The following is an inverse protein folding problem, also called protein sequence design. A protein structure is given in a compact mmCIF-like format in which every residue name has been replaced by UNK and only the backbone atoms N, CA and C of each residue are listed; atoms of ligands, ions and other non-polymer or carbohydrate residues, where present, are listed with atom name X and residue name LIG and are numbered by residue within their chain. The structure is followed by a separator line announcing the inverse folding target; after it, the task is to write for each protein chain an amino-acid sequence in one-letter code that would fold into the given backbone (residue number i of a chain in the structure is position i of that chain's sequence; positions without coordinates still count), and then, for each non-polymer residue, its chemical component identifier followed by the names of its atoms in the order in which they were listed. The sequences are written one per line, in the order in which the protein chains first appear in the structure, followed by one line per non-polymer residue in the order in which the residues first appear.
data_IF_139460200563
#
_entry.id   IF_139460200563
#
_cell.length_a   1.000
_cell.length_b   1.000
_cell.length_c   1.000
_cell.angle_alpha   90.00
_cell.angle_beta   90.00
_cell.angle_gamma   90.00
#
_symmetry.space_group_name_H-M   'P 1'
#
loop_
_entity.id
_entity.type
_entity.pdbx_description
1 polymer ?
#
# COMPACT_ATOMS: atom_id res chain seq x y z
N UNK A 1 17.65 33.32 5.65
CA UNK A 1 17.56 31.81 5.16
C UNK A 1 16.55 31.01 5.37
N UNK A 2 15.72 30.78 6.53
CA UNK A 2 15.11 30.03 6.77
C UNK A 2 13.67 29.57 5.97
N UNK A 3 13.42 30.88 5.46
CA UNK A 3 11.92 30.39 4.48
C UNK A 3 12.45 29.17 3.21
N UNK A 4 13.78 29.40 2.55
CA UNK A 4 13.93 28.21 1.78
C UNK A 4 13.86 26.80 2.12
N UNK A 5 14.60 26.78 3.79
CA UNK A 5 15.01 25.46 4.22
C UNK A 5 13.44 24.70 4.46
N UNK A 6 12.37 25.39 5.08
CA UNK A 6 11.04 24.83 5.44
C UNK A 6 10.16 24.47 4.36
N UNK A 7 10.43 25.37 3.11
CA UNK A 7 9.66 24.96 1.92
C UNK A 7 10.57 23.62 1.49
N UNK A 8 11.30 23.49 1.07
CA UNK A 8 12.48 22.39 0.33
C UNK A 8 12.19 20.94 1.57
N UNK A 9 12.53 21.42 3.06
CA UNK A 9 11.78 19.80 3.77
C UNK A 9 10.73 19.58 3.54
N UNK A 10 9.29 20.58 2.98
CA UNK A 10 8.42 19.72 3.08
C UNK A 10 8.18 19.22 1.75
N UNK A 11 8.85 19.64 0.82
CA UNK A 11 8.82 18.65 -0.55
C UNK A 11 9.44 17.50 -0.39
N UNK A 12 10.30 17.47 0.27
CA UNK A 12 11.52 15.95 0.95
C UNK A 12 10.62 15.24 1.44
N UNK A 13 9.57 15.46 2.43
CA UNK A 13 8.80 14.63 3.35
C UNK A 13 8.00 14.43 2.14
N UNK A 14 7.28 15.10 1.37
CA UNK A 14 6.23 14.51 0.34
C UNK A 14 6.96 13.73 -0.94
N UNK A 15 7.89 14.04 -1.05
CA UNK A 15 8.54 13.25 -2.33
C UNK A 15 8.81 11.79 -1.41
N UNK A 16 9.70 12.02 -0.28
CA UNK A 16 9.85 10.48 0.40
C UNK A 16 8.21 9.63 0.58
N UNK A 17 7.63 10.12 1.26
CA UNK A 17 6.26 9.83 1.65
C UNK A 17 5.35 9.02 0.18
N UNK A 18 5.45 9.97 -0.91
CA UNK A 18 5.21 9.57 -2.58
C UNK A 18 6.13 8.44 -2.95
N UNK A 19 7.15 8.46 -2.48
CA UNK A 19 8.29 7.59 -2.83
C UNK A 19 8.00 6.02 -2.12
N UNK A 20 7.71 6.18 -0.42
CA UNK A 20 7.10 5.14 0.12
C UNK A 20 5.70 4.10 -0.56
N UNK A 21 4.78 5.50 -0.64
CA UNK A 21 3.23 4.55 -1.40
C UNK A 21 3.64 3.86 -2.59
N UNK A 22 5.01 4.72 -3.47
CA UNK A 22 4.74 3.80 -5.11
C UNK A 22 5.51 2.35 -4.63
N UNK A 23 6.64 2.18 -4.09
CA UNK A 23 7.49 1.10 -3.35
C UNK A 23 6.78 0.40 -2.75
N UNK A 24 6.19 0.55 -1.79
CA UNK A 24 5.59 -0.52 -0.86
C UNK A 24 4.12 -1.09 -1.46
N UNK A 25 2.97 -0.61 -1.52
CA UNK A 25 1.93 -0.87 -2.02
C UNK A 25 1.43 -0.41 -3.17
N UNK A 26 2.42 0.21 -3.94
CA UNK A 26 1.97 0.69 -5.30
C UNK A 26 1.63 -0.18 -6.71
N UNK A 27 2.69 -0.95 -7.08
CA UNK A 27 1.86 -2.45 -7.71
C UNK A 27 0.62 -2.87 -7.34
N UNK A 28 0.64 -3.15 -6.17
CA UNK A 28 -0.88 -3.68 -5.49
C UNK A 28 -2.00 -2.59 -5.74
N UNK A 29 -1.78 -1.32 -5.80
CA UNK A 29 -2.83 -0.30 -5.98
C UNK A 29 -2.95 0.06 -7.47
N UNK A 30 -1.88 -0.25 -8.52
CA UNK A 30 -2.18 0.07 -9.52
C UNK A 30 -2.75 -1.43 -10.15
N UNK A 31 -2.97 -2.55 -9.78
CA UNK A 31 -3.47 -3.15 -10.21
C UNK A 31 -4.94 -3.90 -10.02
N UNK A 32 -5.16 -2.61 -8.70
CA UNK A 32 -6.38 -3.12 -8.21
C UNK A 32 -7.16 -2.19 -8.43
N UNK A 33 -6.55 -0.83 -8.98
CA UNK A 33 -7.40 0.17 -9.74
C UNK A 33 -7.56 0.36 -11.19
N UNK A 34 -7.09 -1.14 -11.74
CA UNK A 34 -7.07 -1.56 -12.59
C UNK A 34 -5.75 -0.75 -14.15
N UNK A 35 -5.36 0.08 -13.26
CA UNK A 35 -4.42 0.53 -13.99
C UNK A 35 -3.46 -0.32 -15.09
N UNK A 36 -3.60 0.11 -16.44
CA UNK A 36 -2.93 -0.77 -17.38
C UNK A 36 -3.86 -2.09 -18.19
N UNK A 37 -3.45 -2.88 -19.14
CA UNK A 37 -3.96 -3.69 -19.45
C UNK A 37 -4.37 -4.73 -18.55
N UNK A 38 -5.49 -6.11 -18.65
CA UNK A 38 -5.48 -7.17 -17.69
C UNK A 38 -4.47 -8.13 -18.26
N UNK A 39 -4.00 -8.74 -17.19
CA UNK A 39 -2.74 -9.79 -17.02
C UNK A 39 -3.59 -11.10 -17.65
N UNK A 40 -4.10 -11.47 -17.95
CA UNK A 40 -4.89 -12.42 -17.61
C UNK A 40 -6.70 -12.92 -17.33
N UNK A 41 -6.80 -14.45 -17.12
CA UNK A 41 -7.45 -14.69 -16.30
C UNK A 41 -7.45 -15.72 -15.70
N UNK A 42 -8.17 -15.72 -14.30
CA UNK A 42 -8.43 -16.76 -13.23
C UNK A 42 -9.62 -17.64 -13.19
N UNK A 43 -9.56 -18.48 -13.63
CA UNK A 43 -10.84 -19.41 -13.25
C UNK A 43 -10.90 -20.09 -11.65
N UNK A 44 -12.14 -19.81 -11.30
CA UNK A 44 -12.09 -20.56 -9.48
C UNK A 44 -12.31 -21.39 -9.88
N UNK A 45 -11.68 -21.66 -8.78
CA UNK A 45 -12.26 -23.45 -8.12
C UNK A 45 -12.94 -23.11 -6.86
N UNK A 46 -12.33 -22.43 -5.93
CA UNK A 46 -12.86 -22.34 -4.37
C UNK A 46 -12.94 -20.49 -3.86
N UNK A 47 -14.05 -20.70 -3.60
CA UNK A 47 -13.93 -19.37 -2.52
C UNK A 47 -14.18 -19.28 -1.00
N UNK A 48 -13.11 -18.70 -0.12
CA UNK A 48 -13.58 -18.49 0.71
C UNK A 48 -13.25 -17.52 1.71
N UNK A 49 -13.48 -17.12 2.40
CA UNK A 49 -13.30 -15.52 3.70
C UNK A 49 -12.28 -15.52 3.91
N UNK A 50 -11.43 -15.13 3.48
CA UNK A 50 -10.00 -14.21 3.66
C UNK A 50 -10.46 -13.89 5.13
N UNK A 51 -8.98 -14.44 5.89
CA UNK A 51 -8.49 -13.90 6.92
C UNK A 51 -7.32 -13.37 7.27
N UNK A 52 -7.25 -12.10 7.58
CA UNK A 52 -5.75 -11.85 8.46
C UNK A 52 -5.04 -12.80 8.75
N UNK A 53 -3.59 -12.51 9.12
CA UNK A 53 -2.87 -13.58 10.45
C UNK A 53 -3.61 -13.49 11.85
N UNK A 54 -4.22 -12.56 12.24
CA UNK A 54 -5.21 -12.60 13.50
C UNK A 54 -6.68 -12.85 13.20
N UNK A 55 -7.22 -13.06 12.08
CA UNK A 55 -8.23 -14.29 11.77
C UNK A 55 -9.01 -13.26 11.34
N UNK A 56 -9.23 -11.89 11.21
CA UNK A 56 -10.32 -11.00 11.52
C UNK A 56 -10.57 -10.92 9.73
N UNK A 57 -11.37 -11.00 9.09
CA UNK A 57 -12.35 -11.03 8.06
C UNK A 57 -11.42 -9.85 6.73
N UNK A 58 -10.45 -10.24 6.00
CA UNK A 58 -10.24 -9.66 5.02
C UNK A 58 -10.88 -9.10 3.65
N UNK A 59 -11.96 -9.75 3.01
CA UNK A 59 -12.79 -10.42 2.18
C UNK A 59 -13.06 -11.61 1.98
N UNK A 60 -13.33 -12.06 0.33
CA UNK A 60 -13.24 -12.87 0.06
C UNK A 60 -11.95 -13.05 -0.51
N UNK A 61 -11.45 -14.80 -0.35
CA UNK A 61 -10.00 -14.69 -1.48
C UNK A 61 -11.10 -16.22 -2.05
N UNK A 62 -10.14 -16.14 -3.50
CA UNK A 62 -10.97 -17.15 -4.43
C UNK A 62 -9.31 -18.38 -4.94
N UNK A 63 -9.58 -19.43 -4.98
CA UNK A 63 -8.30 -20.22 -5.15
C UNK A 63 -8.62 -20.68 -7.05
N UNK A 64 -7.45 -20.28 -7.77
CA UNK A 64 -7.98 -20.44 -8.71
C UNK A 64 -6.86 -20.72 -9.83
N UNK A 65 -6.99 -21.46 -11.11
CA UNK A 65 -5.71 -21.01 -12.53
C UNK A 65 -5.99 -20.22 -13.06
N UNK A 66 -4.83 -19.46 -12.87
CA UNK A 66 -4.15 -18.10 -13.74
C UNK A 66 -3.65 -18.81 -15.25
N UNK A 67 -4.69 -18.42 -16.34
CA UNK A 67 -4.31 -18.45 -17.43
C UNK A 67 -4.18 -16.84 -18.09
N UNK A 68 -2.45 -16.91 -18.29
CA UNK A 68 -1.99 -15.30 -18.82
C UNK A 68 -2.63 -15.26 -20.07
N UNK A 69 -2.72 -13.84 -20.26
CA UNK A 69 -3.15 -13.41 -21.69
C UNK A 69 -1.90 -13.55 -22.86
N UNK A 70 -1.14 -12.62 -22.27
CA UNK A 70 0.53 -12.77 -23.53
C UNK A 70 1.30 -13.88 -23.20
N UNK A 71 1.88 -14.15 -23.50
CA UNK A 71 3.31 -15.53 -23.07
C UNK A 71 3.72 -15.31 -22.42
N UNK A 72 3.40 -14.47 -21.25
CA UNK A 72 4.16 -13.94 -20.29
C UNK A 72 4.18 -15.31 -19.02
N UNK A 73 4.42 -16.35 -19.16
CA UNK A 73 4.59 -17.80 -18.62
C UNK A 73 3.40 -18.58 -18.25
N UNK A 74 3.74 -19.88 -17.50
CA UNK A 74 2.53 -21.01 -18.03
C UNK A 74 1.65 -20.64 -17.14
N UNK A 75 0.35 -21.38 -17.47
CA UNK A 75 -0.81 -21.28 -16.72
C UNK A 75 -0.60 -21.92 -15.23
N UNK A 76 -0.94 -21.06 -13.74
CA UNK A 76 -0.47 -21.54 -12.47
C UNK A 76 -1.54 -20.75 -11.78
N UNK A 77 -1.39 -22.02 -10.54
CA UNK A 77 -2.56 -21.96 -9.69
C UNK A 77 -2.12 -20.45 -8.73
N UNK A 78 -2.89 -19.43 -8.70
CA UNK A 78 -2.90 -18.35 -7.91
C UNK A 78 -4.40 -17.53 -7.10
N UNK A 79 -3.77 -17.07 -6.35
CA UNK A 79 -5.19 -16.58 -5.54
C UNK A 79 -5.31 -15.52 -5.78
N UNK A 80 -7.12 -15.26 -6.53
CA UNK A 80 -7.71 -14.14 -6.27
C UNK A 80 -7.99 -13.10 -5.33
N UNK A 81 -7.18 -11.86 -4.73
CA UNK A 81 -7.43 -11.89 -3.51
C UNK A 81 -8.36 -10.35 -3.27
N UNK A 82 -9.23 -10.46 -2.27
CA UNK A 82 -9.86 -9.40 -2.09
C UNK A 82 -10.86 -9.42 -3.62
N UNK A 83 -11.91 -10.52 -3.67
CA UNK A 83 -12.72 -10.78 -4.60
C UNK A 83 -14.10 -9.85 -4.30
N UNK A 84 -14.78 -9.08 -5.12
CA UNK A 84 -15.68 -8.43 -4.95
C UNK A 84 -17.08 -9.28 -4.53
N UNK A 85 -17.09 -10.73 -4.90
CA UNK A 85 -17.90 -11.89 -4.20
C UNK A 85 -17.36 -12.68 -4.33
N UNK A 86 -18.71 -13.94 -3.79
CA UNK A 86 -18.14 -15.10 -3.84
C UNK A 86 -18.40 -16.19 -5.78
N UNK A 87 -17.50 -15.76 -6.04
CA UNK A 87 -17.89 -16.48 -6.84
C UNK A 87 -18.14 -18.20 -7.64
N UNK A 88 -19.03 -18.70 -8.62
CA UNK A 88 -18.79 -19.76 -8.55
C UNK A 88 -17.80 -20.46 -9.33
N UNK A 89 -17.52 -21.71 -8.45
CA UNK A 89 -16.25 -23.23 -9.26
C UNK A 89 -17.02 -23.09 -11.03
N UNK A 90 -15.84 -22.18 -11.79
CA UNK A 90 -15.80 -22.33 -13.15
C UNK A 90 -15.88 -20.97 -13.59
N UNK A 91 -16.33 -20.31 -13.02
CA UNK A 91 -16.48 -18.73 -13.04
C UNK A 91 -15.18 -18.32 -13.60
N UNK A 92 -14.81 -17.25 -14.84
CA UNK A 92 -13.67 -16.91 -15.02
C UNK A 92 -13.83 -15.13 -14.68
N UNK A 93 -12.65 -14.56 -14.14
CA UNK A 93 -12.31 -13.18 -13.89
C UNK A 93 -11.44 -12.75 -14.97
N UNK A 94 -11.39 -11.45 -15.13
CA UNK A 94 -10.08 -10.89 -15.55
C UNK A 94 -9.42 -10.21 -14.74
N UNK A 95 -8.17 -10.17 -14.00
CA UNK A 95 -7.26 -10.16 -13.20
C UNK A 95 -6.76 -9.21 -13.86
N UNK A 96 -5.80 -8.69 -13.05
CA UNK A 96 -4.02 -8.01 -13.15
C UNK A 96 -3.56 -8.38 -11.91
N UNK A 97 -2.10 -8.46 -11.97
CA UNK A 97 -1.57 -9.49 -11.05
C UNK A 97 -0.19 -8.53 -10.43
N UNK A 98 -0.17 -8.59 -9.23
CA UNK A 98 1.05 -7.91 -8.77
C UNK A 98 1.59 -8.87 -7.26
N UNK A 99 3.43 -8.74 -7.32
CA UNK A 99 3.59 -9.59 -6.21
C UNK A 99 3.13 -11.16 -6.57
N UNK A 100 3.05 -11.85 -7.39
CA UNK A 100 2.60 -12.99 -7.43
C UNK A 100 0.86 -13.34 -6.83
N UNK A 101 0.21 -12.32 -6.74
CA UNK A 101 -1.00 -12.25 -6.29
C UNK A 101 -2.27 -11.82 -7.37
N UNK A 102 -3.51 -12.48 -7.36
CA UNK A 102 -4.37 -11.51 -8.58
C UNK A 102 -4.82 -10.72 -8.14
N UNK A 103 -5.32 -9.75 -8.68
CA UNK A 103 -6.49 -8.62 -8.40
C UNK A 103 -7.32 -8.47 -9.18
N UNK A 104 -8.48 -8.45 -9.01
CA UNK A 104 -9.71 -7.88 -9.59
C UNK A 104 -10.18 -6.02 -9.43
N UNK A 105 -10.88 -5.79 -10.43
CA UNK A 105 -11.45 -4.18 -9.91
C UNK A 105 -12.54 -4.48 -9.16
N UNK A 106 -12.57 -4.65 -7.70
CA UNK A 106 -13.13 -4.35 -6.81
C UNK A 106 -13.22 -3.31 -5.86
N UNK A 107 -14.67 -2.81 -5.59
CA UNK A 107 -14.68 -1.65 -4.60
C UNK A 107 -13.98 -2.14 -3.40
N UNK A 108 -13.82 -3.32 -2.91
CA UNK A 108 -13.51 -3.53 -1.46
C UNK A 108 -11.85 -3.71 -1.44
N UNK A 109 -11.46 -4.39 -2.48
CA UNK A 109 -9.75 -4.48 -2.62
C UNK A 109 -9.45 -2.85 -2.90
N UNK A 110 -9.62 -1.99 -4.02
CA UNK A 110 -9.69 -0.42 -3.65
C UNK A 110 -9.47 0.49 -2.25
N UNK A 111 -10.67 0.29 -1.68
CA UNK A 111 -10.92 0.67 -0.92
C UNK A 111 -9.80 0.81 0.53
N UNK A 112 -9.58 -1.23 0.69
CA UNK A 112 -8.32 -1.73 1.60
C UNK A 112 -7.07 -0.86 1.16
N UNK A 113 -6.44 -1.14 0.10
CA UNK A 113 -5.19 -0.60 -0.53
C UNK A 113 -5.11 0.57 -0.85
N UNK A 114 -6.43 1.48 -0.77
CA UNK A 114 -6.67 3.29 -0.41
C UNK A 114 -6.33 3.40 0.82
N UNK A 115 -6.90 2.76 1.50
CA UNK A 115 -7.12 3.12 3.33
C UNK A 115 -5.91 2.79 3.88
N UNK A 116 -5.07 1.79 3.17
CA UNK A 116 -3.46 1.67 3.79
C UNK A 116 -2.69 2.55 3.45
N UNK A 117 -2.44 3.01 1.98
CA UNK A 117 -1.83 4.55 1.68
C UNK A 117 -2.60 5.55 2.09
N UNK A 118 -3.45 6.00 2.27
CA UNK A 118 -3.86 6.69 3.00
C UNK A 118 -3.24 6.90 4.70
N UNK A 119 -3.24 5.83 5.03
CA UNK A 119 -2.93 5.83 6.55
C UNK A 119 -1.09 6.05 6.41
N UNK A 120 -0.72 5.71 5.91
CA UNK A 120 1.07 5.78 5.72
C UNK A 120 1.42 7.25 5.48
N UNK A 121 0.80 8.06 4.45
CA UNK A 121 0.55 9.29 4.01
C UNK A 121 1.11 10.14 4.90
N UNK A 122 -0.52 10.11 5.67
CA UNK A 122 -1.15 10.96 6.84
C UNK A 122 0.17 11.22 7.55
N UNK A 123 0.99 10.98 8.05
CA UNK A 123 2.30 11.69 8.96
C UNK A 123 3.41 12.72 8.28
N UNK A 124 3.27 12.09 6.80
CA UNK A 124 3.85 12.80 6.12
C UNK A 124 3.53 14.44 5.44
N UNK A 125 1.66 13.98 5.38
CA UNK A 125 1.12 15.39 5.25
C UNK A 125 1.36 16.05 6.15
N UNK A 126 0.86 15.88 7.29
CA UNK A 126 0.63 16.42 8.80
C UNK A 126 1.71 17.29 8.52
N UNK A 127 3.11 16.64 8.72
CA UNK A 127 4.51 16.94 8.73
C UNK A 127 4.56 17.72 7.30
N UNK A 128 4.22 18.03 6.57
CA UNK A 128 4.83 18.75 5.17
C UNK A 128 3.82 20.25 5.31
N UNK A 129 2.37 20.02 5.85
CA UNK A 129 1.54 20.60 6.19
C UNK A 129 2.07 22.14 7.45
N UNK A 130 2.75 21.76 7.71
CA UNK A 130 3.37 22.30 9.41
C UNK A 130 4.48 23.14 8.62
N UNK A 131 5.60 22.16 8.00
CA UNK A 131 6.46 22.90 7.30
C UNK A 131 6.61 23.60 6.45
N UNK A 132 5.36 24.01 5.59
CA UNK A 132 4.48 24.79 4.67
C UNK A 132 3.92 26.26 5.31
N UNK A 133 3.29 25.61 6.22
CA UNK A 133 2.95 26.88 7.04
C UNK A 133 3.66 27.70 8.04
N UNK A 134 4.98 26.60 8.34
CA UNK A 134 6.28 28.17 8.96
C UNK A 134 6.55 29.05 7.67
N UNK A 135 7.05 27.79 6.70
CA UNK A 135 7.98 28.86 5.76
C UNK A 135 7.04 29.64 5.54
N UNK A 136 5.23 30.03 5.06
CA UNK A 136 4.24 30.96 4.91
C UNK A 136 4.50 32.17 5.81
N UNK A 137 4.61 31.48 6.81
CA UNK A 137 4.56 32.96 8.39
C UNK A 137 6.23 33.54 8.85
N UNK A 138 6.96 32.98 8.05
CA UNK A 138 8.17 33.88 8.17
C UNK A 138 9.00 33.23 9.31
N UNK A 139 8.67 32.31 10.19
CA UNK A 139 8.83 32.56 11.83
C UNK A 139 10.08 31.13 12.28
N UNK A 140 10.97 31.62 10.42
CA UNK A 140 12.05 30.63 11.08
C UNK A 140 13.33 31.32 11.51
N UNK A 141 13.48 31.92 12.82
CA UNK A 141 14.33 32.31 13.18
C UNK A 141 15.23 31.57 14.30
N UNK A 142 14.83 30.23 15.15
CA UNK A 142 15.25 29.06 15.58
C UNK A 142 14.65 27.60 14.99
N UNK A 143 14.28 27.83 14.18
CA UNK A 143 13.68 26.64 13.66
C UNK A 143 14.15 25.59 12.82
N UNK A 144 15.37 25.80 12.58
CA UNK A 144 16.21 24.51 12.56
C UNK A 144 16.15 23.00 13.28
N UNK A 145 16.60 23.44 14.61
CA UNK A 145 16.43 22.31 15.57
C UNK A 145 15.22 21.23 15.93
N UNK A 146 14.20 22.49 15.54
CA UNK A 146 12.54 21.70 15.50
C UNK A 146 12.61 20.90 14.08
N UNK A 147 13.00 21.27 12.80
CA UNK A 147 13.00 20.82 11.68
C UNK A 147 13.72 19.36 11.76
N UNK A 148 14.97 19.41 12.15
CA UNK A 148 15.83 18.19 12.21
C UNK A 148 15.38 17.36 13.22
N UNK A 149 14.99 17.82 14.72
CA UNK A 149 14.12 16.83 15.49
C UNK A 149 12.44 16.70 15.18
N UNK A 150 11.74 16.65 14.18
CA UNK A 150 10.75 16.48 13.58
C UNK A 150 11.26 15.49 12.24
N UNK A 151 11.94 15.86 11.76
CA UNK A 151 12.52 14.57 10.82
C UNK A 151 13.17 13.57 11.59
N UNK A 152 14.09 13.67 12.71
CA UNK A 152 14.48 12.65 13.41
C UNK A 152 13.14 11.88 14.25
N UNK A 153 11.99 12.38 14.92
CA UNK A 153 11.10 12.10 15.18
C UNK A 153 10.03 11.52 14.28
N UNK A 154 10.28 11.86 12.72
CA UNK A 154 9.91 10.95 11.39
C UNK A 154 10.49 9.86 11.27
N UNK A 155 11.45 9.72 11.04
CA UNK A 155 12.44 8.53 11.04
C UNK A 155 12.43 7.87 12.13
N UNK A 156 12.57 8.00 13.18
CA UNK A 156 12.83 7.47 14.56
C UNK A 156 10.81 6.35 14.34
N UNK A 157 10.09 7.28 14.48
CA UNK A 157 8.80 6.81 13.82
C UNK A 157 8.50 5.67 12.99
N UNK A 158 8.92 6.15 11.62
CA UNK A 158 9.39 4.68 10.98
C UNK A 158 9.82 3.72 11.21
N UNK A 159 11.12 3.78 11.37
CA UNK A 159 11.49 2.75 12.20
C UNK A 159 10.85 1.94 13.33
N UNK A 160 10.13 2.92 14.42
CA UNK A 160 9.85 2.33 15.23
C UNK A 160 8.50 1.02 14.74
N UNK A 161 7.68 2.14 13.94
CA UNK A 161 6.62 1.21 12.74
C UNK A 161 7.18 -0.42 12.43
N UNK A 162 8.23 0.15 11.44
CA UNK A 162 8.83 -1.29 11.19
C UNK A 162 9.32 -2.06 11.67
N UNK A 163 9.98 -1.52 13.24
CA UNK A 163 10.50 -2.57 14.26
C UNK A 163 9.27 -3.57 14.62
N UNK A 164 7.93 -2.90 15.18
CA UNK A 164 6.64 -2.97 15.11
C UNK A 164 6.14 -4.31 14.41
N UNK A 165 6.44 -3.98 13.28
CA UNK A 165 5.92 -4.72 12.08
C UNK A 165 6.56 -6.07 11.93
N UNK A 166 8.03 -5.96 12.01
CA UNK A 166 8.81 -7.08 12.06
C UNK A 166 8.65 -8.37 13.64
N UNK A 167 8.73 -7.54 15.03
CA UNK A 167 8.07 -8.06 15.51
C UNK A 167 6.75 -8.73 16.12
N UNK A 168 5.57 -8.24 15.45
CA UNK A 168 4.72 -8.91 14.64
C UNK A 168 4.42 -10.02 14.08
N UNK A 169 5.09 -9.82 12.77
CA UNK A 169 5.76 -11.08 11.92
C UNK A 169 6.22 -12.11 12.53
N UNK A 170 7.52 -11.91 13.76
CA UNK A 170 7.80 -12.73 14.03
C UNK A 170 7.11 -13.94 15.20
N UNK A 171 5.98 -12.60 16.09
CA UNK A 171 5.46 -13.56 16.52
C UNK A 171 4.38 -14.70 15.91
N UNK A 172 4.11 -13.65 14.65
CA UNK A 172 2.89 -14.54 14.19
C UNK A 172 3.57 -15.84 13.55
N UNK A 173 4.97 -15.70 13.26
CA UNK A 173 5.60 -17.33 12.58
C UNK A 173 5.97 -18.53 13.69
N UNK A 174 6.26 -17.68 14.90
CA UNK A 174 6.64 -18.61 16.33
C UNK A 174 5.16 -19.20 16.65
N UNK A 175 3.99 -18.63 16.84
CA UNK A 175 2.66 -19.11 17.42
C UNK A 175 1.66 -19.55 16.41
#
# INVERSE_FOLDING_TARGET
MGRGVAGVGGVVVLAVGGWLAWVLPGAQLAAVVGFGPVDGVVTIHRCYEGADEQGYATGTECTGRYAPRRSDGPARDIVLEAAAEKYRPGSRVEVRTARGRAYELSGTAVFQWAALVGLLLVPFLALAAWLFACARRGKVANGDGYFFAALAGLVLAIGAAAVAGILVAIGLAVF
#
